data_IF_653797776485
#
_entry.id   IF_653797776485
#
_cell.length_a   1.000
_cell.length_b   1.000
_cell.length_c   1.000
_cell.angle_alpha   90.00
_cell.angle_beta   90.00
_cell.angle_gamma   90.00
#
_symmetry.space_group_name_H-M   'P 1'
#
loop_
_entity.id
_entity.type
_entity.pdbx_description
1 polymer ?
#
# COMPACT_ATOMS: atom_id res chain seq x y z
N UNK A 1 12.56 -2.18 11.79
CA UNK A 1 11.65 -2.36 11.06
C UNK A 1 10.52 -2.67 12.18
N UNK A 2 9.25 -1.73 11.88
CA UNK A 2 8.19 -1.89 12.50
C UNK A 2 7.66 -3.52 11.72
N UNK A 3 7.50 -4.38 12.56
CA UNK A 3 6.48 -5.65 12.37
C UNK A 3 5.26 -5.29 12.13
N UNK A 4 4.97 -4.66 10.63
CA UNK A 4 3.95 -4.58 10.19
C UNK A 4 2.86 -5.90 10.07
N UNK A 5 2.00 -5.72 11.01
CA UNK A 5 1.27 -7.15 10.67
C UNK A 5 -0.01 -6.69 9.84
N UNK A 6 -0.24 -7.58 8.81
CA UNK A 6 -1.56 -7.69 8.00
C UNK A 6 -2.32 -8.86 8.34
N UNK A 7 -3.95 -8.33 8.43
CA UNK A 7 -4.43 -9.57 8.02
C UNK A 7 -5.03 -10.29 6.97
N UNK A 8 -5.73 -11.43 7.05
CA UNK A 8 -6.22 -11.95 5.68
C UNK A 8 -6.82 -11.11 5.15
N UNK A 9 -8.07 -10.14 5.64
CA UNK A 9 -9.05 -9.76 5.21
C UNK A 9 -8.59 -8.17 4.46
N UNK A 10 -7.33 -7.90 5.18
CA UNK A 10 -7.05 -6.49 5.05
C UNK A 10 -6.02 -6.76 3.19
N UNK A 11 -5.53 -8.44 3.29
CA UNK A 11 -4.79 -8.62 1.71
C UNK A 11 -6.20 -8.63 0.75
N UNK A 12 -7.08 -9.34 1.25
CA UNK A 12 -8.40 -9.63 0.27
C UNK A 12 -8.80 -8.42 -0.33
N UNK A 13 -8.63 -6.94 0.74
CA UNK A 13 -9.25 -5.83 0.02
C UNK A 13 -7.97 -5.20 -0.39
N UNK A 14 -6.68 -5.19 -0.30
CA UNK A 14 -5.85 -4.81 -1.35
C UNK A 14 -6.05 -5.31 -2.59
N UNK A 15 -6.11 -6.88 -2.35
CA UNK A 15 -6.15 -7.65 -3.81
C UNK A 15 -6.88 -7.51 -5.16
N UNK A 16 -8.18 -6.98 -3.76
CA UNK A 16 -9.56 -6.63 -5.29
C UNK A 16 -9.84 -4.96 -5.73
N UNK A 17 -9.12 -4.26 -4.41
CA UNK A 17 -9.35 -2.47 -4.56
C UNK A 17 -7.91 -2.33 -5.66
N UNK A 18 -6.87 -3.02 -5.81
CA UNK A 18 -5.38 -2.53 -6.88
C UNK A 18 -5.84 -2.30 -8.35
N UNK A 19 -7.32 -3.18 -8.40
CA UNK A 19 -7.82 -2.87 -9.51
C UNK A 19 -9.51 -2.46 -10.10
N UNK A 20 -9.58 -2.45 -8.99
CA UNK A 20 -11.42 -1.50 -8.70
C UNK A 20 -11.72 -0.68 -8.45
N UNK A 21 -10.73 0.38 -7.51
CA UNK A 21 -10.55 1.53 -6.70
C UNK A 21 -10.64 2.54 -7.59
N UNK A 22 -11.98 3.42 -8.10
CA UNK A 22 -12.12 4.34 -8.68
C UNK A 22 -10.72 5.11 -9.13
N UNK A 23 -9.90 5.47 -8.11
CA UNK A 23 -8.60 6.51 -8.40
C UNK A 23 -8.08 5.75 -8.77
N UNK A 24 -6.67 6.03 -9.35
CA UNK A 24 -5.67 5.34 -9.56
C UNK A 24 -4.55 5.47 -8.32
N UNK A 25 -4.48 6.50 -7.83
CA UNK A 25 -3.46 6.69 -6.52
C UNK A 25 -3.96 5.54 -5.48
N UNK A 26 -5.24 5.17 -5.18
CA UNK A 26 -5.73 4.50 -3.89
C UNK A 26 -5.23 2.71 -4.67
N UNK A 27 -5.61 3.01 -5.98
CA UNK A 27 -5.13 1.71 -6.56
C UNK A 27 -3.31 1.19 -6.37
N UNK A 28 -2.95 1.71 -6.80
CA UNK A 28 -1.42 1.95 -6.57
C UNK A 28 -0.85 1.88 -4.98
N UNK A 29 -1.33 2.59 -4.31
CA UNK A 29 -1.51 2.44 -2.81
C UNK A 29 -1.75 0.97 -2.20
N UNK A 30 -2.66 0.06 -2.73
CA UNK A 30 -3.39 -1.23 -2.72
C UNK A 30 -2.14 -1.99 -2.97
N UNK A 31 -1.62 -1.87 -4.62
CA UNK A 31 -0.75 -2.67 -5.10
C UNK A 31 0.41 -2.69 -4.01
N UNK A 32 1.11 -1.74 -3.50
CA UNK A 32 2.23 -1.92 -2.97
C UNK A 32 1.57 -2.62 -1.27
N UNK A 33 1.10 -2.64 -0.47
CA UNK A 33 0.42 -3.24 0.77
C UNK A 33 0.18 -4.36 0.07
N UNK A 34 -0.78 -4.79 -0.70
CA UNK A 34 -0.76 -6.24 -1.29
C UNK A 34 0.31 -7.13 -1.30
N UNK A 35 1.66 -6.97 -2.34
CA UNK A 35 3.36 -7.19 -2.27
C UNK A 35 3.75 -7.06 -0.68
N UNK A 36 3.36 -6.21 -0.16
CA UNK A 36 3.81 -5.91 1.43
C UNK A 36 3.30 -7.64 2.36
N UNK A 37 2.15 -7.61 2.23
CA UNK A 37 1.35 -8.51 2.80
C UNK A 37 1.57 -9.91 2.52
N UNK A 38 2.13 -10.62 1.51
CA UNK A 38 2.36 -11.51 1.05
C UNK A 38 3.14 -12.21 2.07
N UNK A 39 3.21 -13.77 2.42
CA UNK A 39 3.90 -14.21 3.11
C UNK A 39 4.81 -14.85 2.37
N UNK A 40 5.50 -14.33 1.69
CA UNK A 40 6.93 -14.13 0.82
C UNK A 40 7.84 -13.05 0.93
N UNK A 41 9.58 -13.56 1.46
CA UNK A 41 10.27 -12.49 1.53
C UNK A 41 10.61 -11.30 0.29
N UNK A 42 9.84 -10.79 0.04
CA UNK A 42 10.04 -9.55 -0.86
C UNK A 42 10.84 -7.94 -0.71
N UNK A 43 11.95 -8.12 -0.90
CA UNK A 43 12.25 -6.83 -0.73
C UNK A 43 11.80 -5.43 -1.64
N UNK A 44 11.80 -4.70 -0.33
CA UNK A 44 11.10 -3.03 -0.37
C UNK A 44 11.79 -2.72 -1.71
N UNK A 45 13.08 -3.05 -2.30
CA UNK A 45 13.32 -2.16 -3.74
C UNK A 45 12.45 -3.23 -4.27
N UNK A 46 11.98 -4.51 -4.63
CA UNK A 46 11.60 -5.45 -5.82
C UNK A 46 10.33 -4.65 -5.37
N UNK A 47 9.47 -4.24 -4.37
CA UNK A 47 8.48 -4.02 -4.26
C UNK A 47 8.06 -2.40 -4.83
N UNK A 48 8.68 -1.87 -4.63
CA UNK A 48 9.12 -0.11 -5.21
C UNK A 48 9.23 -0.68 -6.86
N UNK A 49 10.33 -1.45 -7.12
CA UNK A 49 10.26 -1.59 -8.60
C UNK A 49 9.16 -2.09 -9.76
N UNK A 50 8.38 -3.36 -9.02
CA UNK A 50 7.86 -3.66 -9.38
C UNK A 50 6.52 -2.38 -9.38
N UNK A 51 5.94 -2.18 -8.42
CA UNK A 51 5.01 -1.15 -8.27
C UNK A 51 5.33 0.48 -9.17
N UNK A 52 6.72 0.62 -9.30
CA UNK A 52 6.56 1.55 -9.80
C UNK A 52 6.84 3.24 -9.42
N UNK A 53 7.24 3.16 -7.94
CA UNK A 53 7.08 3.76 -6.55
C UNK A 53 8.28 4.30 -5.94
N UNK A 54 8.74 5.53 -5.40
CA UNK A 54 9.76 6.09 -4.31
C UNK A 54 9.98 4.81 -3.11
N UNK A 55 11.53 4.28 -2.83
CA UNK A 55 11.20 4.28 -1.22
C UNK A 55 10.32 4.93 -0.41
N UNK A 56 10.46 6.43 -0.14
CA UNK A 56 9.74 7.21 -0.11
C UNK A 56 8.48 7.17 0.31
N UNK A 57 8.01 7.47 -1.07
CA UNK A 57 6.28 6.94 -1.30
C UNK A 57 5.89 5.48 -0.73
N UNK A 58 6.43 4.63 -1.01
CA UNK A 58 6.16 3.06 -0.13
C UNK A 58 6.27 3.57 1.25
N UNK A 59 7.28 4.56 1.82
CA UNK A 59 7.06 4.01 3.23
C UNK A 59 5.68 5.27 4.29
N UNK A 60 5.72 6.40 2.95
CA UNK A 60 4.50 6.97 3.28
C UNK A 60 3.39 5.84 3.31
N UNK A 61 3.28 5.26 2.54
CA UNK A 61 1.76 3.96 2.12
C UNK A 61 1.61 3.48 3.44
N UNK A 62 2.94 2.49 4.17
CA UNK A 62 3.19 1.84 5.23
C UNK A 62 2.29 2.74 6.60
N UNK A 63 3.00 4.03 6.84
CA UNK A 63 2.70 4.65 7.71
C UNK A 63 1.12 4.77 7.58
N UNK A 64 0.49 5.67 6.34
CA UNK A 64 -0.74 5.37 6.63
C UNK A 64 -1.54 4.53 6.92
N UNK A 65 -1.27 3.13 6.52
CA UNK A 65 -1.96 1.59 7.20
C UNK A 65 -1.78 2.18 8.00
N UNK A 66 -0.35 1.91 9.05
CA UNK A 66 -0.54 1.76 10.35
C UNK A 66 -1.25 3.11 11.01
N UNK A 67 -1.51 4.05 10.81
CA UNK A 67 -2.18 5.21 11.30
C UNK A 67 -3.28 4.81 11.97
N UNK A 68 -4.00 4.13 10.56
CA UNK A 68 -5.46 4.09 10.48
C UNK A 68 -6.35 2.93 9.63
N UNK A 69 -5.37 2.23 9.24
CA UNK A 69 -5.54 0.85 8.36
C UNK A 69 -6.41 1.35 7.07
N UNK A 70 -7.33 0.39 6.48
CA UNK A 70 -7.50 0.56 4.94
C UNK A 70 -8.19 1.80 5.05
N UNK A 71 -8.85 2.70 5.85
CA UNK A 71 -9.31 3.44 5.78
C UNK A 71 -8.64 5.00 5.36
N UNK A 72 -7.68 4.73 6.29
CA UNK A 72 -6.69 6.17 6.05
C UNK A 72 -6.02 6.10 4.70
N UNK A 73 -6.13 4.72 4.09
CA UNK A 73 -5.18 4.64 2.61
C UNK A 73 -6.42 4.95 1.46
N UNK A 74 -7.64 5.37 1.96
CA UNK A 74 -8.92 6.00 1.04
C UNK A 74 -8.55 7.34 0.92
N UNK A 75 -7.68 8.15 1.94
CA UNK A 75 -7.68 9.71 1.61
C UNK A 75 -6.59 9.87 0.61
N UNK A 76 -6.66 10.76 -0.18
CA UNK A 76 -6.45 11.56 -1.20
C UNK A 76 -5.66 12.69 -0.97
N UNK A 77 -4.35 13.32 -0.48
CA UNK A 77 -3.79 14.41 -0.06
C UNK A 77 -3.51 14.82 -1.68
N UNK A 78 -4.29 15.78 -2.15
CA UNK A 78 -3.78 16.62 -3.20
C UNK A 78 -2.58 17.72 -2.46
N UNK A 79 -1.33 17.82 -2.67
CA UNK A 79 -0.17 18.93 -2.62
C UNK A 79 -1.06 19.83 -3.41
N UNK A 80 -1.25 20.75 -2.88
CA UNK A 80 -1.29 22.25 -3.67
C UNK A 80 -0.33 22.40 -3.90
N UNK A 81 -0.08 22.57 -5.57
CA UNK A 81 1.30 23.17 -5.99
C UNK A 81 0.95 25.21 -5.97
#
# INVERSE_FOLDING_TARGET
MLKLQFTEFDRLVFQYERYHHPHLHIQKKKEVLFLKSLDIPLSNDWICQISGVSPNTMRSYLKEYTKGGIEKLKEIRFNRL
#
